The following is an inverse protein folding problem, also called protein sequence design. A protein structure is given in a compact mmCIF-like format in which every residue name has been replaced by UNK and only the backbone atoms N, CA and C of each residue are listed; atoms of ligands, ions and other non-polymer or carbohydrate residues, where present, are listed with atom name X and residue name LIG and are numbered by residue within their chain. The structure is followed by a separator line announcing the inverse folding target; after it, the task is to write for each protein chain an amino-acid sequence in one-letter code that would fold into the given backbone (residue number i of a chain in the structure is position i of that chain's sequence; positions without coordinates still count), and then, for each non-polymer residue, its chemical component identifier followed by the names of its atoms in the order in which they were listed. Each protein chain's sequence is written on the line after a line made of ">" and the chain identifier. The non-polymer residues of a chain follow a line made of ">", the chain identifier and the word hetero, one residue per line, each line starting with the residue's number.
data_IF_855813749302
#
_entry.id   IF_855813749302
#
_cell.length_a   1.000
_cell.length_b   1.000
_cell.length_c   1.000
_cell.angle_alpha   90.00
_cell.angle_beta   90.00
_cell.angle_gamma   90.00
#
_symmetry.space_group_name_H-M   'P 1'
#
loop_
_entity.id
_entity.type
_entity.pdbx_description
1 polymer ?
#
# COMPACT_ATOMS: atom_id res chain seq x y z
N UNK A 1 4.90 12.25 -26.45
CA UNK A 1 3.97 10.84 -26.70
C UNK A 1 4.61 10.23 -25.75
N UNK A 2 3.33 9.62 -24.69
CA UNK A 2 3.61 8.73 -24.09
C UNK A 2 3.77 7.46 -24.05
N UNK A 3 4.83 6.97 -23.48
CA UNK A 3 5.16 5.70 -24.36
C UNK A 3 3.99 4.50 -23.69
N UNK A 4 3.36 4.74 -22.41
CA UNK A 4 2.47 3.87 -21.83
C UNK A 4 1.44 3.98 -22.35
N UNK A 5 0.97 2.75 -22.36
CA UNK A 5 -1.11 2.60 -22.61
C UNK A 5 -1.63 3.46 -21.83
N UNK A 6 -2.99 4.08 -22.32
CA UNK A 6 -4.43 4.45 -21.96
C UNK A 6 -4.40 3.91 -20.21
N UNK A 7 -4.19 2.82 -19.94
CA UNK A 7 -4.57 1.78 -18.69
C UNK A 7 -3.03 2.52 -17.70
N UNK A 8 -1.81 2.10 -18.40
CA UNK A 8 -1.01 2.34 -17.63
C UNK A 8 -1.03 3.68 -17.34
N UNK A 9 -0.69 4.50 -18.26
CA UNK A 9 -0.74 5.94 -17.82
C UNK A 9 -2.05 6.23 -16.31
N UNK A 10 -2.94 5.93 -16.47
CA UNK A 10 -4.41 6.64 -15.34
C UNK A 10 -3.82 5.56 -14.25
N UNK A 11 -2.88 4.20 -14.37
CA UNK A 11 -2.86 3.65 -13.16
C UNK A 11 -1.42 4.66 -12.51
N UNK A 12 -0.15 4.81 -13.47
CA UNK A 12 1.04 5.39 -13.17
C UNK A 12 0.78 6.77 -12.13
N UNK A 13 -0.27 7.49 -13.04
CA UNK A 13 -0.70 8.96 -12.22
C UNK A 13 -1.87 8.34 -10.73
N UNK A 14 -2.28 7.52 -10.57
CA UNK A 14 -2.97 7.34 -9.51
C UNK A 14 -1.84 6.91 -8.23
N UNK A 15 -0.85 6.03 -8.87
CA UNK A 15 0.09 5.50 -7.87
C UNK A 15 0.96 6.81 -7.88
N UNK A 16 1.40 7.25 -8.55
CA UNK A 16 2.62 8.14 -7.85
C UNK A 16 1.83 9.43 -7.10
N UNK A 17 0.56 10.19 -7.07
CA UNK A 17 -0.55 10.39 -6.03
C UNK A 17 -0.44 9.20 -4.90
N UNK A 18 -0.94 8.17 -4.67
CA UNK A 18 -0.58 7.54 -3.78
C UNK A 18 0.37 7.36 -2.87
N UNK A 19 1.47 7.29 -3.24
CA UNK A 19 3.00 6.77 -3.05
C UNK A 19 3.62 8.15 -3.13
N UNK A 20 3.11 9.59 -3.51
CA UNK A 20 4.11 10.93 -3.45
C UNK A 20 4.83 11.05 -2.10
N UNK A 21 4.62 10.59 -1.11
CA UNK A 21 5.48 10.46 0.13
C UNK A 21 6.46 10.01 0.11
N UNK A 22 6.48 8.29 -0.28
CA UNK A 22 7.19 6.99 -0.17
C UNK A 22 8.05 7.28 -1.54
N UNK A 23 7.69 7.31 -2.37
CA UNK A 23 8.60 7.55 -3.89
C UNK A 23 8.46 8.16 -4.43
N UNK A 24 8.57 9.82 -4.38
CA UNK A 24 8.37 10.99 -4.82
C UNK A 24 8.39 11.94 -6.04
N UNK A 25 9.52 10.83 -6.55
CA UNK A 25 10.26 10.31 -7.95
C UNK A 25 9.60 9.68 -9.09
N UNK A 26 8.13 8.79 -8.27
CA UNK A 26 7.78 8.01 -9.39
C UNK A 26 6.85 8.44 -10.56
N UNK A 27 6.44 9.65 -10.80
CA UNK A 27 5.86 9.98 -11.97
C UNK A 27 7.32 10.64 -12.84
N UNK A 28 7.99 10.42 -12.26
CA UNK A 28 8.92 11.63 -13.37
C UNK A 28 9.84 10.22 -13.86
N UNK A 29 10.19 9.22 -12.91
CA UNK A 29 10.41 7.67 -13.01
C UNK A 29 9.59 7.15 -14.54
N UNK A 30 8.62 6.93 -14.44
CA UNK A 30 7.60 6.49 -15.50
C UNK A 30 7.62 7.17 -16.87
N UNK A 31 7.56 8.54 -16.73
CA UNK A 31 7.82 9.51 -17.91
C UNK A 31 8.99 9.28 -18.38
N UNK A 32 9.61 8.82 -17.95
CA UNK A 32 11.55 8.77 -18.85
C UNK A 32 11.85 7.08 -18.94
N UNK A 33 11.11 6.04 -18.67
CA UNK A 33 11.25 5.01 -18.99
C UNK A 33 10.84 4.58 -20.27
N UNK A 34 11.74 3.54 -20.74
CA UNK A 34 11.51 2.91 -22.10
C UNK A 34 10.65 1.67 -21.67
N UNK A 35 9.89 1.44 -22.55
CA UNK A 35 8.72 0.34 -22.61
C UNK A 35 9.67 -1.36 -22.73
N UNK A 36 9.11 -1.55 -21.80
CA UNK A 36 9.73 -3.27 -21.60
C UNK A 36 8.67 -4.00 -22.19
N UNK A 37 8.66 -5.44 -21.68
CA UNK A 37 7.90 -6.84 -22.01
C UNK A 37 6.53 -6.13 -21.42
N UNK A 38 5.45 -6.22 -22.32
CA UNK A 38 3.98 -6.58 -21.64
C UNK A 38 3.58 -7.64 -22.03
N UNK A 39 2.82 -8.22 -21.07
CA UNK A 39 1.41 -9.44 -21.15
C UNK A 39 0.95 -9.51 -20.46
N UNK A 40 -0.30 -10.20 -20.86
CA UNK A 40 -1.40 -10.62 -20.35
C UNK A 40 -0.64 -12.00 -19.84
N UNK A 41 -1.32 -11.91 -18.28
CA UNK A 41 -0.85 -13.32 -17.98
C UNK A 41 -2.10 -14.53 -17.65
N UNK A 42 -3.04 -13.81 -18.43
CA UNK A 42 -4.45 -14.95 -18.07
C UNK A 42 -4.74 -14.74 -17.03
N UNK A 43 -4.33 -14.68 -15.70
CA UNK A 43 -4.72 -13.31 -14.49
C UNK A 43 -4.62 -12.42 -14.24
N UNK A 44 -4.30 -11.53 -15.00
CA UNK A 44 -4.10 -9.61 -15.01
C UNK A 44 -2.83 -9.19 -16.22
N UNK A 45 -2.43 -8.09 -15.87
CA UNK A 45 -1.66 -7.60 -16.61
C UNK A 45 -0.03 -7.74 -15.88
N UNK A 46 0.85 -7.39 -16.91
CA UNK A 46 2.36 -7.77 -16.28
C UNK A 46 2.91 -6.61 -17.36
N UNK A 47 3.49 -5.71 -16.82
CA UNK A 47 4.36 -4.20 -17.86
C UNK A 47 5.80 -3.53 -17.26
N UNK A 48 6.60 -4.33 -18.25
CA UNK A 48 7.86 -4.25 -17.40
C UNK A 48 8.06 -2.44 -17.95
N UNK A 49 9.17 -1.79 -17.36
CA UNK A 49 9.32 -0.29 -17.41
C UNK A 49 11.09 -0.48 -16.92
N UNK A 50 11.56 0.04 -18.15
CA UNK A 50 13.81 0.32 -18.50
C UNK A 50 13.78 1.66 -17.93
N UNK A 51 14.39 1.72 -16.45
CA UNK A 51 14.60 2.89 -15.77
C UNK A 51 15.71 3.06 -16.05
N UNK A 52 16.70 3.97 -16.68
CA UNK A 52 18.12 4.27 -16.63
C UNK A 52 19.04 3.68 -15.08
N UNK A 53 19.71 2.82 -15.32
CA UNK A 53 20.57 2.67 -14.68
C UNK A 53 21.69 3.61 -13.45
N UNK A 54 21.63 4.43 -13.60
CA UNK A 54 22.35 5.19 -13.03
C UNK A 54 21.88 6.23 -12.75
N UNK A 55 20.27 6.46 -12.92
CA UNK A 55 19.44 7.29 -11.58
C UNK A 55 19.08 7.55 -10.87
N UNK A 56 19.69 8.33 -9.93
CA UNK A 56 19.55 9.00 -8.68
C UNK A 56 18.03 8.38 -8.20
N UNK A 57 17.21 7.83 -6.84
CA UNK A 57 16.51 7.32 -6.63
C UNK A 57 15.84 8.06 -5.25
N UNK A 58 14.91 9.22 -5.05
CA UNK A 58 14.65 9.40 -3.81
C UNK A 58 14.67 8.60 -2.36
N UNK A 59 13.94 7.51 -2.42
CA UNK A 59 14.19 6.44 -1.56
C UNK A 59 14.76 5.12 -1.95
N UNK A 60 16.23 5.00 -1.97
CA UNK A 60 16.16 3.69 -2.35
C UNK A 60 16.18 2.22 -1.63
N UNK A 61 15.76 2.75 -0.61
CA UNK A 61 15.34 1.50 0.32
C UNK A 61 13.85 0.87 -0.12
N UNK A 62 13.38 1.62 -0.92
CA UNK A 62 12.05 1.01 -1.58
C UNK A 62 12.05 -0.06 -2.91
N UNK A 63 11.94 -1.51 -1.82
CA UNK A 63 11.83 -2.92 -2.42
C UNK A 63 10.80 -3.56 -2.46
N UNK A 64 10.58 -4.13 -3.56
CA UNK A 64 8.81 -5.25 -3.74
C UNK A 64 7.65 -4.51 -4.18
N UNK A 65 6.57 -4.91 -4.06
CA UNK A 65 5.46 -4.37 -4.28
C UNK A 65 4.96 -3.31 -3.61
N UNK A 66 4.44 -2.56 -3.97
CA UNK A 66 3.43 -1.43 -3.39
C UNK A 66 2.36 -1.12 -4.63
N UNK A 67 1.77 -0.28 -3.79
CA UNK A 67 0.22 0.42 -4.40
C UNK A 67 -1.16 -0.45 -4.10
N UNK A 68 -1.95 -0.10 -3.99
CA UNK A 68 -3.58 -0.45 -3.71
C UNK A 68 -4.49 0.30 -4.99
N UNK A 69 -3.47 0.95 -6.30
CA UNK A 69 -4.76 1.06 -6.99
C UNK A 69 -5.60 -0.30 -7.70
N UNK A 70 -6.92 0.52 -8.44
CA UNK A 70 -7.95 -0.78 -8.51
C UNK A 70 -8.35 -0.15 -9.66
N UNK A 71 -8.77 -1.01 -10.36
CA UNK A 71 -9.32 -0.05 -12.36
C UNK A 71 -10.30 -0.86 -12.57
N UNK A 72 -11.75 -0.18 -12.76
CA UNK A 72 -12.62 -1.35 -13.76
C UNK A 72 -12.55 -1.25 -15.25
N UNK A 73 -11.90 -2.24 -15.51
CA UNK A 73 -11.18 -2.58 -16.78
C UNK A 73 -12.21 -3.69 -17.59
N UNK A 74 -12.56 -2.98 -18.77
CA UNK A 74 -13.39 -3.80 -19.99
C UNK A 74 -15.04 -4.13 -18.88
N UNK A 75 -15.34 -5.32 -19.10
CA UNK A 75 -16.57 -5.44 -18.36
C UNK A 75 -16.27 -6.56 -17.44
N UNK A 76 -15.16 -6.66 -17.01
CA UNK A 76 -14.77 -7.13 -15.86
C UNK A 76 -15.90 -7.12 -14.80
N UNK A 77 -16.35 -8.25 -14.00
CA UNK A 77 -17.14 -8.23 -12.84
C UNK A 77 -16.42 -7.39 -11.83
N UNK A 78 -15.09 -7.76 -10.98
CA UNK A 78 -14.46 -7.43 -9.85
C UNK A 78 -13.50 -6.27 -10.67
N UNK A 79 -13.18 -5.04 -10.21
CA UNK A 79 -11.80 -4.25 -10.06
C UNK A 79 -10.39 -5.37 -10.52
N UNK A 80 -9.85 -4.66 -11.35
CA UNK A 80 -8.17 -5.32 -11.65
C UNK A 80 -7.34 -4.62 -10.54
N UNK A 81 -6.69 -5.10 -9.40
CA UNK A 81 -5.97 -4.56 -8.40
C UNK A 81 -4.15 -4.40 -9.47
N UNK A 82 -3.73 -3.34 -9.19
CA UNK A 82 -2.75 -3.17 -9.43
C UNK A 82 -1.35 -2.31 -8.40
N UNK A 83 -0.30 -2.74 -8.63
CA UNK A 83 0.68 -2.48 -7.66
C UNK A 83 1.91 -2.22 -8.57
N UNK A 84 3.13 -1.73 -8.25
CA UNK A 84 4.32 -1.69 -8.79
C UNK A 84 5.11 -2.58 -7.93
N UNK A 85 6.03 -2.79 -8.63
CA UNK A 85 7.58 -3.57 -8.58
C UNK A 85 8.63 -2.29 -8.34
N UNK A 86 9.12 -1.91 -7.36
CA UNK A 86 11.00 -1.39 -6.66
C UNK A 86 11.28 -2.12 -6.71
N UNK A 87 12.37 -1.76 -7.22
CA UNK A 87 13.96 -2.22 -6.81
C UNK A 87 14.48 -1.34 -6.39
N UNK A 88 14.97 -1.37 -5.08
CA UNK A 88 15.90 0.01 -4.70
C UNK A 88 15.55 1.27 -5.32
N UNK A 89 14.11 1.96 -4.76
CA UNK A 89 13.28 2.90 -5.05
C UNK A 89 13.56 2.81 -6.77
N UNK A 90 13.57 1.70 -7.70
CA UNK A 90 13.32 2.25 -8.95
C UNK A 90 11.94 1.57 -9.60
N UNK A 91 11.68 2.07 -10.69
CA UNK A 91 10.55 1.56 -11.36
C UNK A 91 10.91 0.29 -12.30
N UNK A 92 10.43 -1.27 -11.78
CA UNK A 92 10.83 -1.97 -12.57
C UNK A 92 9.79 -2.81 -13.58
N UNK A 93 8.35 -2.82 -12.53
CA UNK A 93 7.24 -3.41 -13.70
C UNK A 93 5.94 -2.54 -13.26
N UNK A 94 5.04 -2.70 -13.24
CA UNK A 94 3.79 -2.81 -12.68
C UNK A 94 2.90 -3.82 -13.12
N UNK A 95 1.90 -4.48 -12.17
CA UNK A 95 1.39 -5.73 -12.17
C UNK A 95 -0.30 -5.30 -11.74
N UNK A 96 -0.65 -6.29 -12.50
CA UNK A 96 -2.37 -6.04 -12.26
C UNK A 96 -3.09 -7.75 -11.95
N UNK A 97 -3.99 -7.46 -11.20
CA UNK A 97 -4.29 -8.94 -10.95
C UNK A 97 -5.89 -8.55 -10.66
N UNK A 98 -6.64 -9.80 -11.71
CA UNK A 98 -7.92 -9.55 -11.56
C UNK A 98 -8.98 -10.92 -10.79
N UNK A 99 -8.03 -11.01 -9.72
CA UNK A 99 -8.74 -11.73 -8.37
C UNK A 99 -9.39 -13.05 -8.72
N UNK A 100 -8.49 -14.00 -9.98
CA UNK A 100 -9.32 -15.17 -9.83
C UNK A 100 -10.22 -15.16 -11.30
N UNK A 101 -10.16 -14.36 -11.99
CA UNK A 101 -11.16 -13.71 -13.20
C UNK A 101 -10.33 -14.18 -14.42
N UNK A 102 -10.46 -15.08 -15.43
CA UNK A 102 -9.97 -15.16 -16.76
C UNK A 102 -10.09 -13.74 -17.31
N UNK A 103 -8.61 -13.33 -18.02
CA UNK A 103 -8.22 -12.19 -18.26
C UNK A 103 -7.77 -12.23 -20.00
N UNK A 104 -7.34 -13.46 -20.07
CA UNK A 104 -7.13 -13.98 -21.52
C UNK A 104 -7.30 -13.46 -22.65
N UNK A 105 -8.43 -12.96 -23.00
CA UNK A 105 -9.86 -12.07 -24.13
C UNK A 105 -9.14 -10.83 -24.21
N UNK A 106 -8.43 -9.92 -23.19
CA UNK A 106 -8.58 -8.66 -22.87
C UNK A 106 -7.05 -8.14 -23.19
N UNK A 107 -7.06 -7.36 -24.22
CA UNK A 107 -5.81 -6.46 -24.66
C UNK A 107 -6.08 -5.36 -23.97
N UNK A 108 -4.79 -5.70 -23.02
CA UNK A 108 -5.22 -4.22 -22.02
C UNK A 108 -4.29 -3.16 -23.01
N UNK A 109 -3.55 -3.42 -23.27
CA UNK A 109 -2.91 -1.90 -24.32
C UNK A 109 -4.46 -0.89 -25.20
N UNK A 110 -5.40 -1.49 -25.35
CA UNK A 110 -6.64 -0.92 -25.56
C UNK A 110 -7.85 -1.06 -25.27
N UNK A 111 -7.64 -1.77 -24.14
CA UNK A 111 -8.91 -1.96 -23.64
C UNK A 111 -9.90 -0.42 -22.81
N UNK A 112 -11.20 -0.40 -22.84
CA UNK A 112 -11.37 0.48 -22.48
C UNK A 112 -11.55 0.50 -20.45
N UNK A 113 -11.35 1.08 -19.98
CA UNK A 113 -11.95 1.09 -18.46
C UNK A 113 -12.27 2.57 -18.37
N UNK A 114 -12.75 2.81 -17.24
CA UNK A 114 -13.55 3.33 -16.63
C UNK A 114 -13.38 4.31 -15.01
N UNK A 115 -13.27 3.73 -14.43
CA UNK A 115 -13.56 4.25 -13.04
C UNK A 115 -11.82 3.58 -12.29
N UNK A 116 -11.34 4.82 -11.79
CA UNK A 116 -9.65 4.12 -11.46
C UNK A 116 -9.70 4.32 -9.50
N UNK A 117 -9.82 4.06 -8.73
CA UNK A 117 -9.74 3.62 -7.56
C UNK A 117 -8.59 3.81 -6.37
N UNK A 118 -7.85 4.55 -5.65
CA UNK A 118 -6.98 4.36 -4.44
C UNK A 118 -7.60 3.69 -3.00
N UNK A 119 -6.93 3.64 -1.84
CA UNK A 119 -6.96 3.48 -0.49
C UNK A 119 -6.77 4.28 0.00
N UNK A 120 -7.29 5.28 0.51
CA UNK A 120 -7.24 6.25 1.41
C UNK A 120 -6.41 5.56 3.03
N UNK A 121 -6.08 6.60 3.88
CA UNK A 121 -5.02 6.19 4.99
C UNK A 121 -6.21 5.32 6.22
N UNK A 122 -7.42 5.12 5.98
CA UNK A 122 -8.21 4.38 6.74
C UNK A 122 -8.73 3.32 6.52
N UNK A 123 -8.33 3.19 5.02
CA UNK A 123 -8.63 1.68 4.17
C UNK A 123 -9.66 1.49 3.44
N UNK A 124 -9.99 2.85 3.02
CA UNK A 124 -11.33 2.94 2.48
C UNK A 124 -11.03 3.09 0.82
N UNK A 125 -11.83 2.18 -0.05
CA UNK A 125 -11.58 2.68 -1.28
C UNK A 125 -12.50 4.13 -2.21
N UNK A 126 -11.62 4.82 -2.35
CA UNK A 126 -11.75 6.27 -3.13
C UNK A 126 -11.57 6.46 -4.02
N UNK A 127 -12.47 6.78 -5.20
CA UNK A 127 -12.26 7.63 -6.54
C UNK A 127 -11.25 8.44 -6.95
N UNK A 128 -10.47 7.77 -7.82
CA UNK A 128 -9.27 8.71 -8.03
C UNK A 128 -9.86 9.89 -9.23
N UNK A 129 -9.37 10.97 -8.40
CA UNK A 129 -9.64 12.11 -9.54
C UNK A 129 -8.63 12.39 -9.54
N UNK A 130 -8.18 12.51 -11.12
CA UNK A 130 -6.52 13.47 -11.12
C UNK A 130 -7.35 14.60 -10.52
N UNK A 131 -6.70 15.40 -9.86
CA UNK A 131 -6.33 17.19 -9.09
C UNK A 131 -6.61 17.85 -10.68
N UNK A 132 -7.26 18.51 -10.78
CA UNK A 132 -7.29 18.97 -12.22
C UNK A 132 -6.32 20.09 -12.45
N UNK A 133 -5.06 19.07 -13.39
CA UNK A 133 -4.20 20.07 -13.75
C UNK A 133 -4.81 21.79 -13.77
N UNK A 134 -3.50 22.62 -13.04
CA UNK A 134 -4.11 23.92 -12.95
C UNK A 134 -3.75 24.35 -14.21
N UNK A 135 -5.65 24.85 -14.85
CA UNK A 135 -5.35 25.31 -16.14
C UNK A 135 -3.60 26.42 -16.46
N UNK A 136 -3.08 25.80 -17.62
CA UNK A 136 -1.74 26.06 -18.01
C UNK A 136 -2.04 27.80 -17.34
N UNK A 137 -1.11 28.90 -16.89
CA UNK A 137 -1.33 30.32 -16.90
C UNK A 137 -1.54 30.50 -18.04
N UNK A 138 -2.80 30.69 -19.10
CA UNK A 138 -2.96 31.54 -19.76
C UNK A 138 -1.63 32.84 -19.87
N UNK A 139 -0.49 32.55 -20.71
CA UNK A 139 0.27 33.29 -21.24
C UNK A 139 0.03 34.71 -21.40
N UNK A 140 0.42 35.63 -20.65
CA UNK A 140 -0.44 37.36 -20.94
C UNK A 140 -0.12 37.65 -22.97
N UNK A 141 -1.15 37.65 -23.16
CA UNK A 141 -1.21 37.83 -24.68
C UNK A 141 -0.08 39.12 -24.95
N UNK A 142 0.92 38.76 -25.94
CA UNK A 142 1.78 39.70 -26.14
C UNK A 142 1.50 41.63 -26.30
N UNK A 143 1.30 42.38 -25.88
CA UNK A 143 1.19 43.52 -26.16
C UNK A 143 1.53 44.01 -27.49
N UNK A 144 1.24 44.69 -28.69
CA UNK A 144 1.63 44.87 -29.87
C UNK A 144 3.03 45.73 -29.15
N UNK A 145 4.09 45.65 -29.78
CA UNK A 145 5.44 46.37 -29.97
C UNK A 145 5.14 48.06 -29.84
N UNK A 146 5.76 48.57 -29.12
CA UNK A 146 5.57 50.39 -29.83
C UNK A 146 6.92 50.63 -30.18
N UNK A 147 6.70 51.50 -31.55
CA UNK A 147 7.74 51.62 -32.42
C UNK A 147 8.85 52.37 -31.40
N UNK A 148 10.27 52.28 -31.86
CA UNK A 148 11.90 52.42 -31.65
C UNK A 148 11.64 54.38 -31.39
N UNK A 149 11.69 54.85 -30.40
CA UNK A 149 12.89 56.36 -30.55
C UNK A 149 13.93 56.32 -30.46
N UNK A 150 14.50 56.88 -31.06
CA UNK A 150 16.33 57.72 -30.92
C UNK A 150 17.07 57.79 -29.76
N UNK A 151 18.13 57.64 -29.91
CA UNK A 151 19.69 57.93 -28.68
C UNK A 151 19.60 59.37 -28.50
N UNK A 152 20.29 59.48 -27.63
CA UNK A 152 21.56 60.59 -27.18
C UNK A 152 21.63 59.87 -25.64
N UNK A 153 23.26 59.78 -26.58
CA UNK A 153 23.96 59.97 -24.99
C UNK A 153 24.53 61.46 -24.85
N UNK A 154 26.32 61.55 -24.06
CA UNK A 154 26.69 60.58 -22.53
C UNK A 154 27.26 61.62 -21.68
N UNK A 155 27.38 60.79 -20.07
CA UNK A 155 27.95 60.81 -19.25
C UNK A 155 28.25 61.99 -18.23
N UNK A 156 29.03 62.24 -17.22
CA UNK A 156 29.71 61.33 -16.26
C UNK A 156 29.83 61.10 -14.77
N UNK A 157 30.42 60.14 -14.35
CA UNK A 157 29.87 59.86 -12.23
C UNK A 157 30.83 60.74 -11.80
N UNK A 158 31.46 60.98 -11.01
CA UNK A 158 30.77 59.61 -9.86
C UNK A 158 30.97 59.94 -7.91
N UNK A 159 30.81 58.92 -7.28
CA UNK A 159 31.68 59.18 -5.60
C UNK A 159 31.31 59.42 -4.54
N UNK A 160 31.35 58.54 -3.18
CA UNK A 160 30.53 57.48 -2.21
C UNK A 160 30.54 58.26 -0.83
N UNK A 161 29.98 57.48 0.39
CA UNK A 161 29.98 57.22 1.39
C UNK A 161 28.94 57.29 2.19
N UNK A 162 28.63 56.00 3.49
CA UNK A 162 29.59 55.78 4.69
C UNK A 162 29.21 54.11 5.08
N UNK A 163 29.78 53.58 5.53
CA UNK A 163 29.27 52.30 6.78
C UNK A 163 28.74 52.90 7.80
N UNK A 164 28.03 52.15 8.45
CA UNK A 164 28.10 51.67 9.98
C UNK A 164 27.52 50.93 10.48
N UNK A 165 27.89 49.35 10.88
CA UNK A 165 27.50 48.46 11.94
C UNK A 165 28.66 48.75 13.19
N UNK A 166 28.30 48.37 14.32
CA UNK A 166 27.36 47.31 14.73
C UNK A 166 26.61 47.92 16.41
N UNK A 167 26.07 47.30 17.21
CA UNK A 167 25.49 46.83 18.50
C UNK A 167 24.68 45.42 18.44
N UNK A 168 25.14 44.53 19.86
CA UNK A 168 24.40 43.70 19.87
C UNK A 168 23.81 43.16 21.17
N UNK A 169 23.09 42.36 21.27
CA UNK A 169 22.29 41.67 22.52
C UNK A 169 21.95 42.48 24.06
N UNK A 170 21.40 41.76 24.61
CA UNK A 170 20.62 40.27 24.77
C UNK A 170 19.38 40.07 25.11
N UNK A 171 18.50 38.99 25.28
CA UNK A 171 17.40 37.94 26.18
C UNK A 171 16.52 38.93 27.18
N UNK A 172 15.25 38.26 26.85
CA UNK A 172 14.41 37.00 27.21
C UNK A 172 13.07 36.87 26.72
N UNK A 173 12.54 35.35 26.31
CA UNK A 173 11.21 34.85 26.61
C UNK A 173 12.22 33.45 26.54
N UNK A 174 11.63 33.17 27.31
CA UNK A 174 11.40 31.56 27.50
C UNK A 174 10.00 31.21 27.22
N UNK A 175 9.79 29.80 26.66
CA UNK A 175 8.49 29.16 26.65
C UNK A 175 8.86 27.64 27.06
N UNK A 176 7.97 27.33 27.90
CA UNK A 176 7.67 25.99 28.27
C UNK A 176 8.07 24.78 27.62
N UNK A 177 8.75 23.77 27.98
CA UNK A 177 9.57 22.81 27.61
C UNK A 177 8.33 21.48 27.48
N UNK A 178 7.61 21.52 26.55
CA UNK A 178 6.80 20.24 26.33
C UNK A 178 7.60 18.57 26.69
N UNK A 179 7.38 17.91 27.19
CA UNK A 179 7.95 16.65 27.34
C UNK A 179 7.74 16.13 25.80
N UNK A 180 9.37 15.49 25.36
CA UNK A 180 8.97 14.80 24.49
C UNK A 180 8.73 13.10 24.51
N UNK A 181 7.95 12.80 23.56
CA UNK A 181 7.69 11.01 24.02
C UNK A 181 9.18 10.77 23.75
N UNK A 182 8.96 9.06 24.81
CA UNK A 182 10.86 8.13 24.55
C UNK A 182 10.80 8.50 22.36
N UNK A 183 12.20 8.47 22.35
CA UNK A 183 12.15 7.79 21.16
C UNK A 183 12.77 6.90 20.80
N UNK A 184 12.33 6.06 19.71
CA UNK A 184 12.68 4.94 18.95
C UNK A 184 14.19 4.62 19.48
N UNK A 185 14.90 5.08 19.47
CA UNK A 185 16.46 4.67 20.42
C UNK A 185 16.67 4.04 21.69
N UNK A 186 15.65 4.96 22.48
CA UNK A 186 15.77 4.04 23.90
C UNK A 186 14.77 2.90 23.77
N UNK A 187 13.90 2.58 22.76
CA UNK A 187 13.00 1.43 22.63
C UNK A 187 14.38 0.08 22.08
N UNK A 188 15.34 0.71 21.27
CA UNK A 188 16.48 -0.34 20.79
C UNK A 188 17.70 -0.29 21.83
N UNK A 189 17.87 0.45 22.67
CA UNK A 189 18.75 0.05 23.65
C UNK A 189 18.28 -0.64 25.07
N UNK A 190 17.16 -0.85 25.02
CA UNK A 190 16.37 -1.20 26.16
C UNK A 190 16.30 -3.30 25.77
N UNK A 191 16.37 -3.76 24.45
CA UNK A 191 16.57 -5.39 24.10
C UNK A 191 17.87 -5.77 24.12
N UNK A 192 18.72 -4.93 25.02
CA UNK A 192 20.60 -5.22 24.95
C UNK A 192 20.29 -6.14 26.41
N UNK A 193 19.20 -5.94 27.33
CA UNK A 193 18.91 -6.67 28.19
C UNK A 193 17.76 -6.60 28.88
N UNK A 194 16.86 -7.47 28.72
CA UNK A 194 15.54 -7.61 29.04
C UNK A 194 15.50 -8.14 30.61
N UNK A 195 16.20 -8.61 30.96
CA UNK A 195 15.63 -9.31 32.74
C UNK A 195 15.55 -7.94 33.63
N UNK A 196 15.93 -6.41 33.21
CA UNK A 196 16.56 -5.69 34.59
C UNK A 196 15.53 -4.28 34.29
N UNK A 197 14.42 -4.18 33.23
CA UNK A 197 13.70 -3.20 33.05
C UNK A 197 11.66 -3.57 32.95
N UNK A 198 11.14 -2.94 33.21
CA UNK A 198 9.64 -2.90 33.15
C UNK A 198 9.22 -3.00 32.13
N UNK A 199 9.92 -1.66 31.14
CA UNK A 199 9.98 -1.61 29.41
C UNK A 199 10.37 -3.06 28.38
N UNK A 200 11.40 -3.38 28.99
CA UNK A 200 11.68 -4.31 28.08
C UNK A 200 10.94 -6.05 28.37
N UNK A 201 10.34 -6.33 29.73
CA UNK A 201 9.19 -7.09 30.01
C UNK A 201 7.72 -6.44 29.27
N UNK A 202 7.45 -5.30 28.96
CA UNK A 202 6.58 -4.99 28.35
C UNK A 202 6.74 -5.62 26.77
N UNK A 203 8.04 -5.21 26.26
CA UNK A 203 8.13 -5.01 24.66
C UNK A 203 8.00 -6.43 24.32
N UNK A 204 8.75 -7.55 25.21
CA UNK A 204 8.51 -9.32 25.31
C UNK A 204 7.32 -10.00 25.67
N UNK A 205 5.92 -9.10 25.76
CA UNK A 205 4.93 -9.16 25.92
C UNK A 205 4.22 -8.73 24.84
N UNK A 206 4.36 -7.69 24.04
CA UNK A 206 4.28 -7.14 22.91
C UNK A 206 4.39 -8.25 21.99
N UNK A 207 5.70 -8.42 21.54
CA UNK A 207 6.21 -9.66 20.72
C UNK A 207 5.42 -10.49 20.93
N UNK A 208 5.39 -10.86 21.52
CA UNK A 208 4.38 -12.77 22.39
C UNK A 208 2.98 -12.36 21.62
N UNK A 209 2.30 -11.37 22.02
CA UNK A 209 1.44 -10.84 21.89
C UNK A 209 1.04 -11.18 19.89
N UNK A 210 1.85 -10.01 19.09
CA UNK A 210 2.18 -10.08 17.57
C UNK A 210 2.13 -11.37 17.44
N UNK A 211 3.03 -12.01 17.61
CA UNK A 211 3.22 -13.52 17.58
C UNK A 211 2.39 -14.20 17.18
N UNK A 212 1.34 -14.06 18.82
CA UNK A 212 0.43 -14.93 18.39
C UNK A 212 -0.94 -14.80 17.47
N UNK A 213 -1.25 -13.44 17.46
CA UNK A 213 -1.80 -12.77 16.13
C UNK A 213 -1.18 -13.32 14.84
N UNK A 214 -0.43 -13.01 14.84
CA UNK A 214 0.33 -13.76 13.19
C UNK A 214 -0.32 -15.29 13.08
N UNK A 215 0.26 -15.87 13.69
CA UNK A 215 0.11 -17.04 14.16
C UNK A 215 -1.62 -17.27 13.83
N UNK A 216 -2.29 -16.77 15.16
CA UNK A 216 -3.84 -17.10 14.56
C UNK A 216 -4.81 -16.64 13.51
N UNK A 217 -3.83 -15.25 12.26
CA UNK A 217 -4.28 -15.39 11.49
C UNK A 217 -4.18 -16.29 10.25
N UNK A 218 -2.48 -16.84 10.02
CA UNK A 218 -2.17 -18.20 9.67
C UNK A 218 -3.02 -18.85 9.83
N UNK A 219 -3.57 -19.54 11.00
CA UNK A 219 -4.76 -20.65 11.44
C UNK A 219 -5.90 -20.17 10.40
N UNK A 220 -6.30 -19.44 10.91
CA UNK A 220 -7.93 -18.66 10.47
C UNK A 220 -7.56 -19.01 9.23
N UNK A 221 -6.69 -18.76 8.62
CA UNK A 221 -6.13 -18.41 6.67
C UNK A 221 -6.62 -19.94 6.02
N UNK A 222 -5.56 -20.69 7.10
CA UNK A 222 -5.60 -22.45 6.86
C UNK A 222 -7.09 -22.95 7.14
N UNK A 223 -7.27 -22.36 7.95
CA UNK A 223 -9.05 -23.05 8.18
C UNK A 223 -10.05 -22.73 7.41
N UNK A 224 -9.98 -21.36 7.14
CA UNK A 224 -10.83 -20.65 5.93
C UNK A 224 -11.33 -21.36 4.81
N UNK A 225 -9.12 -21.63 4.31
CA UNK A 225 -9.11 -22.02 2.67
C UNK A 225 -9.09 -23.27 2.45
N UNK A 226 -9.34 -24.24 3.37
CA UNK A 226 -8.89 -25.77 3.59
C UNK A 226 -9.78 -25.94 4.63
N UNK A 227 -10.98 -25.69 4.50
CA UNK A 227 -12.52 -26.08 5.24
C UNK A 227 -12.93 -27.75 5.00
N UNK A 228 -12.49 -28.26 4.34
CA UNK A 228 -12.46 -29.71 4.51
C UNK A 228 -11.64 -30.59 5.44
N UNK A 229 -10.54 -29.89 5.69
CA UNK A 229 -9.21 -30.65 6.02
C UNK A 229 -10.01 -30.46 7.63
N UNK A 230 -9.91 -29.16 7.76
CA UNK A 230 -10.63 -28.80 9.68
C UNK A 230 -11.56 -29.58 9.80
N UNK A 231 -12.42 -30.06 8.83
CA UNK A 231 -13.93 -30.88 9.12
C UNK A 231 -13.02 -32.16 9.24
N UNK A 232 -12.05 -32.61 8.61
CA UNK A 232 -11.77 -34.03 8.62
C UNK A 232 -10.67 -34.15 10.28
N UNK A 233 -10.37 -32.65 10.57
CA UNK A 233 -9.73 -33.01 12.03
C UNK A 233 -10.79 -33.20 13.17
N UNK A 234 -11.54 -32.33 13.09
CA UNK A 234 -12.90 -32.20 13.74
C UNK A 234 -13.14 -33.75 14.22
N UNK A 235 -13.60 -34.28 12.94
CA UNK A 235 -14.12 -35.46 13.07
C UNK A 235 -13.33 -36.51 13.53
N UNK A 236 -12.02 -36.85 13.59
CA UNK A 236 -10.85 -37.69 14.07
C UNK A 236 -10.89 -37.07 15.57
N UNK A 237 -11.27 -35.94 16.00
CA UNK A 237 -10.97 -35.07 17.46
C UNK A 237 -12.05 -36.02 17.67
N UNK A 238 -13.49 -36.09 17.42
CA UNK A 238 -14.59 -36.13 17.92
C UNK A 238 -14.82 -37.30 17.66
N UNK A 239 -14.30 -38.46 16.95
CA UNK A 239 -14.00 -40.11 17.08
C UNK A 239 -13.48 -40.34 17.97
N UNK A 240 -12.19 -39.39 18.40
CA UNK A 240 -11.43 -40.12 19.62
C UNK A 240 -11.95 -39.99 21.07
N UNK A 241 -12.73 -38.60 20.82
CA UNK A 241 -13.49 -38.28 22.41
C UNK A 241 -14.74 -39.51 22.34
N UNK A 242 -15.40 -39.92 21.44
CA UNK A 242 -16.31 -40.74 21.90
C UNK A 242 -15.72 -42.22 21.86
N UNK A 243 -14.42 -42.23 22.21
CA UNK A 243 -13.41 -44.17 22.18
C UNK A 243 -13.29 -43.43 23.85
N UNK A 244 -13.12 -42.52 24.34
CA UNK A 244 -12.51 -42.41 25.50
C UNK A 244 -13.44 -42.89 26.42
N UNK A 245 -13.12 -42.92 28.03
CA UNK A 245 -14.44 -43.32 28.55
C UNK A 245 -15.22 -42.31 29.31
N UNK A 246 -14.77 -41.24 29.27
CA UNK A 246 -15.84 -39.83 29.32
C UNK A 246 -16.76 -39.39 28.28
N UNK A 247 -16.22 -40.21 27.26
CA UNK A 247 -17.25 -39.77 25.73
C UNK A 247 -18.16 -41.08 25.64
N UNK A 248 -18.05 -42.38 25.85
CA UNK A 248 -18.62 -43.64 25.85
C UNK A 248 -19.56 -43.35 27.14
N UNK A 249 -19.45 -42.60 28.57
CA UNK A 249 -20.44 -42.19 28.84
C UNK A 249 -21.39 -41.17 28.90
N UNK A 250 -21.19 -40.40 28.11
CA UNK A 250 -21.84 -39.19 27.80
C UNK A 250 -22.65 -40.19 26.21
N UNK A 251 -22.12 -40.76 25.31
CA UNK A 251 -23.27 -41.23 24.65
C UNK A 251 -24.30 -42.11 25.30
N UNK A 252 -23.85 -43.24 26.10
CA UNK A 252 -24.68 -44.06 25.95
C UNK A 252 -26.22 -43.65 27.35
N UNK A 253 -25.63 -42.09 28.00
CA UNK A 253 -27.23 -41.13 28.67
C UNK A 253 -27.55 -40.85 27.62
N UNK A 254 -26.93 -40.24 26.39
CA UNK A 254 -27.45 -39.71 25.15
C UNK A 254 -28.82 -40.65 24.57
N UNK A 255 -27.97 -42.40 24.28
CA UNK A 255 -29.00 -43.02 23.91
C UNK A 255 -29.90 -43.16 24.87
N UNK A 256 -29.63 -43.68 26.08
CA UNK A 256 -30.63 -43.70 27.28
C UNK A 256 -32.20 -42.13 27.07
N UNK A 257 -31.80 -41.64 26.68
CA UNK A 257 -32.21 -40.06 26.89
C UNK A 257 -33.32 -39.96 25.41
N UNK A 258 -32.91 -40.64 24.12
CA UNK A 258 -33.12 -40.99 22.88
C UNK A 258 -34.20 -41.84 22.94
N UNK A 259 -34.01 -43.32 23.85
CA UNK A 259 -34.72 -44.14 23.93
C UNK A 259 -35.93 -44.36 24.67
N UNK A 260 -35.89 -43.42 25.64
CA UNK A 260 -37.32 -42.64 26.90
C UNK A 260 -38.13 -42.16 25.81
N UNK A 261 -37.53 -41.28 25.08
CA UNK A 261 -38.09 -40.71 24.21
C UNK A 261 -38.40 -41.37 22.72
N UNK A 262 -38.29 -42.61 22.93
CA UNK A 262 -38.80 -42.87 21.83
C UNK A 262 -38.29 -43.27 20.23
N UNK A 263 -37.11 -42.29 19.97
CA UNK A 263 -36.70 -42.77 19.37
C UNK A 263 -36.10 -43.71 18.30
N UNK A 264 -35.92 -44.59 18.86
CA UNK A 264 -36.03 -45.91 18.63
C UNK A 264 -36.99 -46.60 18.30
N UNK A 265 -38.39 -46.75 18.48
CA UNK A 265 -39.15 -47.37 18.29
C UNK A 265 -39.65 -46.95 17.12
N UNK A 266 -39.28 -45.98 16.17
CA UNK A 266 -39.48 -45.60 14.88
C UNK A 266 -38.29 -46.36 13.88
N UNK A 267 -37.30 -47.17 14.75
CA UNK A 267 -36.57 -47.78 13.64
C UNK A 267 -36.97 -49.86 14.13
N UNK A 268 -37.78 -50.22 14.96
CA UNK A 268 -38.13 -51.23 15.24
C UNK A 268 -39.65 -51.59 14.36
N UNK A 269 -39.94 -50.88 13.58
CA UNK A 269 -41.17 -51.30 12.75
C UNK A 269 -40.48 -51.66 11.48
N UNK A 270 -39.94 -52.36 11.08
CA UNK A 270 -39.69 -53.19 9.86
C UNK A 270 -38.88 -54.51 10.06
#
# INVERSE_FOLDING_TARGET
>A
MSHLTPLESAVMDAMAWQMGDSVPDLAAQAASSSPGLRRNTGAGLYSQFLVDADRRTANPDATGLFGTVHVMVADLPEPVGFQIELRQGRLMALHGQSYGQDTRAIDFSNTPFSEVFTVDDRGQSVLYRPARRAPDPVAPRPKPAARPSVSTQPNPQPQPAARTTPAARPADHALPVSASPPGVADMLSGLSNPSASAAGRLALVYLGAYALAVVFVLFARLALHTGWFFALILAFWALRFIHMPKGRAMMSRLADTLDRQGAFAALKSR
#
